data_IF_090371174149
#
_entry.id   IF_090371174149
#
_cell.length_a   1.000
_cell.length_b   1.000
_cell.length_c   1.000
_cell.angle_alpha   90.00
_cell.angle_beta   90.00
_cell.angle_gamma   90.00
#
_symmetry.space_group_name_H-M   'P 1'
#
loop_
_entity.id
_entity.type
_entity.pdbx_description
1 polymer ?
#
# COMPACT_ATOMS: atom_id res chain seq x y z
N UNK A 1 -11.40 9.34 29.42
CA UNK A 1 -11.74 8.50 28.89
C UNK A 1 -13.04 7.95 27.83
N UNK A 2 -14.63 8.64 28.16
CA UNK A 2 -15.11 8.49 27.27
C UNK A 2 -15.57 9.46 25.88
N UNK A 3 -14.81 10.22 25.70
CA UNK A 3 -14.95 11.16 24.71
C UNK A 3 -14.11 10.54 23.47
N UNK A 4 -12.86 10.20 23.91
CA UNK A 4 -11.88 9.49 23.25
C UNK A 4 -12.01 8.44 22.07
N UNK A 5 -13.35 7.47 22.70
CA UNK A 5 -13.73 6.31 21.98
C UNK A 5 -14.11 6.92 20.84
N UNK A 6 -15.97 7.81 21.57
CA UNK A 6 -16.46 8.01 20.49
C UNK A 6 -16.13 8.92 19.30
N UNK A 7 -15.07 9.42 19.41
CA UNK A 7 -14.21 10.43 18.29
C UNK A 7 -13.83 9.36 17.06
N UNK A 8 -13.58 8.38 17.51
CA UNK A 8 -12.66 6.78 17.07
C UNK A 8 -13.66 6.32 16.78
N UNK A 9 -15.22 5.76 16.76
CA UNK A 9 -16.22 4.83 16.61
C UNK A 9 -16.81 6.21 15.53
N UNK A 10 -16.76 7.57 15.20
CA UNK A 10 -17.51 7.98 14.52
C UNK A 10 -16.41 8.37 13.12
N UNK A 11 -15.30 8.09 12.81
CA UNK A 11 -14.18 8.29 12.31
C UNK A 11 -14.84 6.87 10.71
N UNK A 12 -14.98 5.63 11.58
CA UNK A 12 -15.74 4.16 10.93
C UNK A 12 -16.78 3.97 10.81
N UNK A 13 -17.60 5.02 10.26
CA UNK A 13 -18.74 5.15 9.63
C UNK A 13 -19.28 5.18 8.31
N UNK A 14 -17.96 5.62 7.37
CA UNK A 14 -18.09 5.98 5.94
C UNK A 14 -17.33 4.99 5.06
N UNK A 15 -17.75 3.98 4.54
CA UNK A 15 -17.36 3.23 3.32
C UNK A 15 -16.91 1.92 4.52
N UNK A 16 -17.29 0.99 3.74
CA UNK A 16 -17.14 -0.63 3.67
C UNK A 16 -16.09 -0.95 3.29
N UNK A 17 -14.92 -0.84 3.74
CA UNK A 17 -13.80 -1.40 3.38
C UNK A 17 -12.97 -2.28 4.44
N UNK A 18 -12.91 -3.39 4.61
CA UNK A 18 -12.73 -4.00 5.78
C UNK A 18 -11.41 -4.02 6.04
N UNK A 19 -10.96 -3.27 7.23
CA UNK A 19 -9.84 -2.64 8.04
C UNK A 19 -8.78 -4.10 7.49
N UNK A 20 -7.53 -3.94 6.89
CA UNK A 20 -6.33 -4.93 7.13
C UNK A 20 -6.68 -5.35 8.52
N UNK A 21 -6.08 -6.75 8.66
CA UNK A 21 -5.82 -7.31 9.86
C UNK A 21 -4.87 -6.62 10.68
N UNK A 22 -3.97 -6.52 9.95
CA UNK A 22 -2.47 -6.00 10.35
C UNK A 22 -2.54 -4.78 10.86
N UNK A 23 -3.40 -3.78 10.04
CA UNK A 23 -3.44 -2.30 10.50
C UNK A 23 -4.63 -2.29 11.63
N UNK A 24 -5.28 -2.85 11.63
CA UNK A 24 -6.31 -3.45 13.54
C UNK A 24 -5.46 -3.79 14.01
N UNK A 25 -4.32 -4.67 14.27
CA UNK A 25 -3.59 -5.07 15.39
C UNK A 25 -2.99 -4.01 15.73
N UNK A 26 -1.90 -2.94 14.78
CA UNK A 26 -1.52 -2.53 15.00
C UNK A 26 -2.28 -1.18 16.26
N UNK A 27 -3.54 -0.75 15.47
CA UNK A 27 -4.14 0.17 16.08
C UNK A 27 -4.73 -0.30 17.64
N UNK A 28 -5.11 -1.68 17.79
CA UNK A 28 -5.40 -1.86 19.22
C UNK A 28 -4.08 -1.90 20.04
N UNK A 29 -2.67 -2.36 19.50
CA UNK A 29 -1.23 -2.54 20.38
C UNK A 29 -1.16 -0.92 20.72
N UNK A 30 -1.61 0.22 19.99
CA UNK A 30 -1.35 1.15 19.97
C UNK A 30 -2.25 1.74 21.15
N UNK A 31 -3.63 1.42 21.30
CA UNK A 31 -4.68 1.87 22.40
C UNK A 31 -4.05 1.55 23.73
N UNK A 32 -3.45 0.19 23.78
CA UNK A 32 -2.88 -0.30 24.78
C UNK A 32 -1.49 0.87 25.39
N UNK A 33 -0.57 0.81 24.30
CA UNK A 33 0.57 1.48 24.49
C UNK A 33 0.62 2.78 24.70
N UNK A 34 0.19 3.33 24.12
CA UNK A 34 0.17 4.86 24.01
C UNK A 34 -0.19 5.34 25.17
N UNK A 35 -1.05 5.58 25.72
CA UNK A 35 -1.47 6.22 27.11
C UNK A 35 -0.68 6.00 28.58
N UNK A 36 0.50 4.68 28.06
CA UNK A 36 0.96 4.33 29.65
C UNK A 36 1.98 5.14 30.20
N UNK A 37 2.02 5.13 31.21
CA UNK A 37 3.16 5.97 31.89
C UNK A 37 4.45 5.78 31.41
N UNK A 38 4.94 4.47 30.43
CA UNK A 38 6.13 4.71 29.80
C UNK A 38 6.02 5.86 28.21
N UNK A 39 4.67 5.78 27.84
CA UNK A 39 4.43 7.01 26.86
C UNK A 39 4.35 8.10 27.52
N UNK A 40 3.59 8.26 29.07
CA UNK A 40 3.75 9.49 28.85
C UNK A 40 5.58 10.36 29.30
N UNK A 41 6.27 9.53 29.78
CA UNK A 41 7.65 9.72 30.39
C UNK A 41 8.43 9.83 28.99
N UNK A 42 8.38 9.07 27.66
CA UNK A 42 8.96 8.92 26.31
C UNK A 42 8.10 10.64 25.65
N UNK A 43 7.03 10.68 25.82
CA UNK A 43 6.68 11.82 25.36
C UNK A 43 7.36 13.53 26.34
N UNK A 44 7.34 13.22 27.94
CA UNK A 44 8.14 14.25 28.52
C UNK A 44 9.86 14.33 27.68
N UNK A 45 10.61 13.50 27.91
CA UNK A 45 11.42 13.35 27.36
C UNK A 45 11.86 14.23 26.11
N UNK A 46 11.10 13.43 24.82
CA UNK A 46 10.87 14.09 23.31
C UNK A 46 10.58 15.59 23.91
N UNK A 47 9.70 16.17 24.30
CA UNK A 47 9.44 17.60 24.49
C UNK A 47 10.46 18.37 25.27
N UNK A 48 11.11 17.46 25.87
CA UNK A 48 12.17 18.32 26.47
C UNK A 48 13.75 18.82 25.60
N UNK A 49 13.76 17.67 24.69
CA UNK A 49 14.81 18.14 23.91
C UNK A 49 13.91 18.72 22.62
N UNK A 50 12.78 18.84 21.96
CA UNK A 50 12.29 19.56 20.92
C UNK A 50 11.13 20.61 21.22
N UNK A 51 11.43 21.57 21.27
CA UNK A 51 10.25 22.77 21.37
C UNK A 51 8.93 22.42 21.11
N UNK A 52 9.30 21.89 19.94
CA UNK A 52 7.75 22.08 18.82
C UNK A 52 7.00 21.01 19.20
N UNK A 53 7.19 20.04 20.10
CA UNK A 53 6.65 18.84 20.83
C UNK A 53 6.35 19.34 21.94
N UNK A 54 7.25 20.18 22.60
CA UNK A 54 6.87 20.81 24.57
C UNK A 54 5.09 21.80 23.73
N UNK A 55 5.64 22.81 22.99
CA UNK A 55 4.51 23.89 22.56
C UNK A 55 3.10 23.07 22.43
N UNK A 56 2.96 22.21 21.97
CA UNK A 56 2.04 21.57 21.76
C UNK A 56 0.84 20.83 22.86
N UNK A 57 1.47 21.22 24.12
CA UNK A 57 0.96 20.73 25.36
C UNK A 57 0.42 19.35 25.65
N UNK A 58 0.57 18.04 24.93
CA UNK A 58 0.22 17.13 25.32
C UNK A 58 0.83 16.12 26.02
N UNK A 59 0.24 15.17 27.44
CA UNK A 59 0.68 14.99 28.05
C UNK A 59 1.19 13.21 27.81
N UNK A 60 1.16 12.33 26.15
CA UNK A 60 1.08 11.17 25.93
C UNK A 60 1.48 11.04 24.50
N UNK A 61 2.18 10.09 24.05
CA UNK A 61 2.37 9.60 22.63
C UNK A 61 1.14 9.61 22.23
N UNK A 62 -0.18 8.91 22.82
CA UNK A 62 -1.31 9.04 21.88
C UNK A 62 -2.03 10.46 21.60
N UNK A 63 -1.74 11.13 22.57
CA UNK A 63 -2.15 12.55 22.42
C UNK A 63 -1.73 13.10 21.13
N UNK A 64 -0.19 13.29 21.13
CA UNK A 64 0.80 13.55 20.21
C UNK A 64 0.50 12.65 18.35
N UNK A 65 0.51 11.64 18.52
CA UNK A 65 -0.06 11.35 17.79
C UNK A 65 -1.53 11.53 16.89
N UNK A 66 -2.52 11.60 17.82
CA UNK A 66 -3.61 12.35 18.13
C UNK A 66 -3.58 13.47 17.21
N UNK A 67 -2.59 14.59 17.73
CA UNK A 67 -2.34 15.65 17.24
C UNK A 67 -2.18 15.93 15.25
N UNK A 68 -1.59 15.05 15.20
CA UNK A 68 -0.61 15.01 13.67
C UNK A 68 -1.82 13.90 12.64
N UNK A 69 -2.93 13.71 13.48
CA UNK A 69 -3.88 13.38 12.26
C UNK A 69 -4.50 14.23 11.54
N UNK A 70 -4.85 13.71 9.95
CA UNK A 70 -5.65 14.69 8.82
C UNK A 70 -6.73 15.29 9.69
N UNK A 71 -7.43 14.92 10.44
CA UNK A 71 -8.46 15.17 11.04
C UNK A 71 -8.13 16.13 12.22
N UNK A 72 -7.12 16.18 12.68
CA UNK A 72 -6.83 17.40 13.78
C UNK A 72 -6.80 18.76 13.15
N UNK A 73 -7.79 19.57 13.68
CA UNK A 73 -7.32 21.02 13.32
C UNK A 73 -6.19 21.69 14.47
N UNK A 74 -5.47 20.83 15.52
CA UNK A 74 -4.09 21.51 16.07
C UNK A 74 -3.35 22.15 15.22
N UNK A 75 -2.85 21.39 14.01
CA UNK A 75 -1.33 21.63 13.51
C UNK A 75 -1.92 21.92 11.75
N UNK A 76 -1.01 22.74 11.53
CA UNK A 76 -1.07 22.76 9.64
C UNK A 76 -0.09 21.73 9.05
N UNK A 77 -0.31 21.63 7.51
CA UNK A 77 0.50 20.70 7.35
C UNK A 77 2.39 20.84 7.65
N UNK A 78 2.64 22.00 7.56
CA UNK A 78 3.77 22.04 7.79
C UNK A 78 4.25 21.83 9.65
N UNK A 79 3.06 22.04 10.05
CA UNK A 79 3.51 22.27 11.51
C UNK A 79 3.78 20.37 12.14
N UNK A 80 2.95 19.94 11.49
CA UNK A 80 3.21 18.10 11.66
C UNK A 80 4.08 18.02 11.01
N UNK A 81 4.66 18.09 9.64
CA UNK A 81 5.77 17.75 9.39
C UNK A 81 7.49 17.76 10.32
N UNK A 82 6.81 19.47 10.77
CA UNK A 82 8.29 19.88 11.88
C UNK A 82 7.78 18.73 13.02
N UNK A 83 6.93 18.70 13.56
CA UNK A 83 6.82 17.38 14.67
C UNK A 83 6.88 15.88 14.54
N UNK A 84 6.93 15.32 13.16
CA UNK A 84 7.28 13.92 12.76
C UNK A 84 9.22 14.22 12.86
N UNK A 85 9.83 14.99 11.93
CA UNK A 85 10.96 15.66 12.01
C UNK A 85 11.46 15.63 13.48
N UNK A 86 10.82 16.40 14.60
CA UNK A 86 11.23 16.52 15.97
C UNK A 86 11.41 14.79 16.42
N UNK A 87 9.96 13.79 16.22
CA UNK A 87 10.28 12.41 16.28
C UNK A 87 11.02 11.67 15.96
N UNK A 88 11.64 11.86 14.77
CA UNK A 88 12.39 11.25 14.13
C UNK A 88 13.88 11.32 14.77
N UNK A 89 14.48 12.93 15.06
CA UNK A 89 15.40 13.47 16.20
C UNK A 89 15.75 12.51 17.68
N UNK A 90 13.85 12.78 18.28
CA UNK A 90 14.16 12.35 18.97
C UNK A 90 14.12 10.75 19.64
N UNK A 91 14.33 9.56 18.36
CA UNK A 91 13.57 8.68 18.18
C UNK A 91 14.56 7.37 18.80
N UNK A 92 16.00 7.69 19.30
CA UNK A 92 16.75 6.99 20.04
C UNK A 92 16.47 7.30 21.84
N UNK A 93 15.70 8.22 21.86
CA UNK A 93 15.74 8.84 23.50
C UNK A 93 14.93 7.90 23.99
N UNK A 94 13.98 6.88 23.29
CA UNK A 94 13.02 5.80 23.84
C UNK A 94 12.59 5.08 22.51
N UNK A 95 12.12 3.67 22.82
CA UNK A 95 11.52 3.10 21.63
C UNK A 95 10.31 3.20 21.49
N UNK A 96 9.69 3.50 22.21
CA UNK A 96 7.68 4.14 21.80
C UNK A 96 7.95 5.27 21.00
N UNK A 97 8.88 6.14 20.71
CA UNK A 97 8.85 7.31 19.19
C UNK A 97 8.77 6.77 18.53
N UNK A 98 9.87 5.98 17.84
CA UNK A 98 9.72 5.12 16.59
C UNK A 98 8.32 4.41 16.26
N UNK A 99 7.49 3.89 17.44
CA UNK A 99 5.91 3.39 17.11
C UNK A 99 5.60 4.11 17.02
N UNK A 100 5.21 5.19 17.32
CA UNK A 100 4.30 6.38 17.29
C UNK A 100 4.57 7.31 16.33
N UNK A 101 5.92 7.04 15.75
CA UNK A 101 5.75 7.51 14.51
C UNK A 101 5.16 6.75 13.21
N UNK A 102 5.71 5.28 13.59
CA UNK A 102 4.72 4.28 12.77
C UNK A 102 3.12 4.80 12.81
N UNK A 103 2.40 4.75 13.65
CA UNK A 103 1.45 5.21 14.05
C UNK A 103 0.60 6.66 13.53
N UNK A 104 1.39 7.17 13.65
CA UNK A 104 1.32 8.78 13.27
C UNK A 104 1.03 8.88 11.21
N UNK A 105 2.20 7.65 10.61
CA UNK A 105 2.22 7.65 9.30
C UNK A 105 1.20 6.26 8.36
N UNK A 106 0.38 5.42 9.18
CA UNK A 106 -0.44 4.75 8.94
C UNK A 106 -1.27 5.07 7.80
N UNK A 107 -2.04 6.74 7.49
CA UNK A 107 -2.95 7.12 7.17
C UNK A 107 -1.79 7.51 5.64
N UNK A 108 -0.73 7.50 5.61
CA UNK A 108 0.27 7.69 4.54
C UNK A 108 0.35 6.79 3.83
N UNK A 109 0.36 5.38 4.28
CA UNK A 109 0.58 4.17 4.30
C UNK A 109 -0.45 3.36 3.53
N UNK A 110 -1.78 3.64 3.86
CA UNK A 110 -2.76 2.98 3.55
C UNK A 110 -3.03 4.25 2.02
N UNK A 111 -2.67 5.46 2.02
CA UNK A 111 -2.90 5.86 0.65
C UNK A 111 -1.75 5.43 -0.19
N UNK A 112 -0.38 4.75 -0.45
CA UNK A 112 0.16 4.10 -0.74
C UNK A 112 -0.54 2.97 -1.35
N UNK A 113 -1.24 2.20 -1.22
CA UNK A 113 -2.43 1.17 -1.75
C UNK A 113 -3.00 1.75 -3.24
N UNK A 114 -3.62 3.10 -3.06
CA UNK A 114 -4.09 2.96 -4.03
C UNK A 114 -3.11 3.88 -5.19
N UNK A 115 -1.97 4.16 -5.31
CA UNK A 115 -1.00 4.40 -5.92
C UNK A 115 -0.04 3.09 -6.43
N UNK A 116 0.18 2.21 -5.64
CA UNK A 116 0.60 0.99 -6.14
C UNK A 116 -0.20 0.47 -6.70
N UNK A 117 -0.01 -0.51 -7.80
CA UNK A 117 -0.61 -1.32 -8.25
C UNK A 117 -0.37 -2.61 -7.81
N UNK A 118 -1.56 -3.36 -6.91
CA UNK A 118 -1.56 -4.37 -6.11
C UNK A 118 -2.00 -5.45 -7.07
N UNK A 119 -2.96 -4.68 -8.37
CA UNK A 119 -3.33 -6.12 -9.14
C UNK A 119 -2.08 -6.62 -9.77
N UNK A 120 -0.59 -6.45 -10.11
CA UNK A 120 -0.08 -7.03 -10.64
C UNK A 120 0.42 -8.10 -10.06
N UNK A 121 0.29 -8.49 -9.29
CA UNK A 121 0.27 -10.19 -8.65
C UNK A 121 1.47 -10.57 -7.52
N UNK A 122 2.57 -8.88 -7.29
CA UNK A 122 3.37 -9.21 -6.18
C UNK A 122 2.77 -9.28 -4.34
N UNK A 123 1.85 -9.09 -4.44
CA UNK A 123 1.16 -9.64 -2.88
C UNK A 123 -0.03 -10.16 -3.15
N UNK A 124 -0.59 -11.49 -2.23
CA UNK A 124 -1.51 -12.18 -2.09
C UNK A 124 -2.45 -11.14 -1.76
N UNK A 125 -2.38 -10.55 -1.25
CA UNK A 125 -4.16 -9.46 -1.18
C UNK A 125 -3.57 -8.26 -0.20
N UNK A 126 -4.24 -7.31 -0.41
CA UNK A 126 -3.72 -5.67 0.85
C UNK A 126 -3.34 -6.04 1.84
N UNK A 127 -3.18 -7.24 2.72
CA UNK A 127 -2.94 -7.46 4.18
C UNK A 127 -1.60 -7.73 3.88
N UNK A 128 -0.70 -8.11 3.40
CA UNK A 128 0.14 -8.54 3.06
C UNK A 128 1.02 -7.41 2.39
N UNK A 129 0.44 -6.70 1.72
CA UNK A 129 0.85 -5.15 0.96
C UNK A 129 1.13 -4.49 2.24
N UNK A 130 0.33 -4.54 3.61
CA UNK A 130 0.23 -3.25 4.75
C UNK A 130 1.72 -4.02 5.36
N UNK A 131 1.47 -5.13 5.55
CA UNK A 131 2.18 -6.09 6.76
C UNK A 131 3.90 -5.25 6.07
N UNK A 132 4.15 -5.57 4.49
CA UNK A 132 5.94 -5.42 3.93
C UNK A 132 6.01 -3.79 4.34
N UNK A 133 4.59 -2.92 4.03
CA UNK A 133 5.01 -1.44 3.96
C UNK A 133 5.22 -0.88 5.49
N UNK A 134 4.92 -1.38 6.67
CA UNK A 134 4.72 -1.40 7.78
C UNK A 134 6.42 -1.77 8.23
N UNK A 135 6.76 -2.86 7.63
CA UNK A 135 7.86 -3.75 8.05
C UNK A 135 9.14 -2.54 7.86
N UNK A 136 8.97 -2.30 6.19
CA UNK A 136 10.07 -1.11 5.76
C UNK A 136 9.82 0.08 6.48
N UNK A 137 8.58 0.42 6.84
CA UNK A 137 8.72 1.82 7.45
C UNK A 137 9.49 2.07 8.51
N UNK A 138 9.53 0.66 9.47
CA UNK A 138 9.55 0.34 10.88
C UNK A 138 11.37 0.61 10.76
N UNK A 139 11.56 -0.13 9.39
CA UNK A 139 13.28 -0.17 9.17
C UNK A 139 14.03 1.00 8.84
N UNK A 140 13.08 1.89 8.17
CA UNK A 140 13.76 2.86 7.76
C UNK A 140 13.43 3.88 9.71
N UNK A 141 12.50 3.92 9.99
CA UNK A 141 12.64 5.18 11.21
C UNK A 141 13.44 4.77 12.18
N UNK A 142 13.75 3.18 11.95
CA UNK A 142 14.99 2.55 13.20
C UNK A 142 15.88 3.25 12.85
N UNK A 143 16.49 3.18 11.59
CA UNK A 143 17.70 3.71 10.40
C UNK A 143 17.74 5.14 10.92
N UNK A 144 16.94 6.36 10.70
CA UNK A 144 17.39 7.23 10.63
C UNK A 144 16.60 8.14 12.06
N UNK A 145 16.40 7.11 13.25
CA UNK A 145 16.34 7.48 14.55
C UNK A 145 18.03 8.20 14.81
N UNK A 146 17.68 9.45 15.40
CA UNK A 146 18.71 11.11 15.96
C UNK A 146 18.71 11.24 14.84
N UNK A 147 18.81 11.06 13.05
CA UNK A 147 19.06 12.11 11.92
C UNK A 147 18.16 13.42 11.47
N UNK A 148 19.29 14.47 11.48
CA UNK A 148 17.83 15.69 11.31
C UNK A 148 17.65 15.97 9.46
N UNK A 149 15.97 15.32 9.49
CA UNK A 149 15.75 15.68 8.86
C UNK A 149 14.26 16.09 8.20
N UNK A 150 14.33 17.56 7.82
CA UNK A 150 13.50 18.31 7.94
C UNK A 150 11.81 17.99 7.21
N UNK A 151 12.00 16.81 6.15
CA UNK A 151 11.00 16.69 5.51
C UNK A 151 11.12 14.89 5.59
N UNK A 152 10.98 14.59 7.22
CA UNK A 152 11.16 13.04 7.70
C UNK A 152 9.48 12.31 6.96
N UNK A 153 8.91 13.00 7.35
CA UNK A 153 7.28 12.37 6.71
C UNK A 153 7.29 11.85 5.50
N UNK A 154 7.72 12.88 4.63
CA UNK A 154 7.71 12.62 3.28
C UNK A 154 8.88 11.73 2.51
N UNK A 155 9.66 11.54 3.35
CA UNK A 155 11.28 10.84 3.07
C UNK A 155 10.69 9.51 3.24
N UNK A 156 10.35 9.29 4.73
CA UNK A 156 9.38 7.85 5.29
C UNK A 156 8.95 7.23 4.15
N UNK A 157 7.88 7.95 3.76
CA UNK A 157 6.89 7.55 2.82
C UNK A 157 7.45 7.28 1.21
N UNK A 158 8.06 8.20 0.96
CA UNK A 158 9.09 8.09 -0.48
C UNK A 158 9.88 6.66 -0.06
N UNK A 159 10.46 6.43 0.83
CA UNK A 159 11.86 5.49 0.82
C UNK A 159 10.62 4.39 1.32
N UNK A 160 9.29 4.24 1.80
CA UNK A 160 8.58 3.17 1.57
C UNK A 160 8.27 2.41 0.47
N UNK A 161 7.96 3.70 -0.58
CA UNK A 161 7.27 3.49 -2.05
C UNK A 161 8.32 2.92 -2.72
N UNK A 162 9.56 3.37 -2.66
CA UNK A 162 10.83 3.01 -3.33
C UNK A 162 10.97 1.57 -3.19
N UNK A 163 11.32 0.79 -1.87
CA UNK A 163 11.45 0.01 -1.23
C UNK A 163 10.65 -0.75 -1.72
N UNK A 164 9.22 -1.05 -1.49
CA UNK A 164 7.85 -1.56 -2.08
C UNK A 164 7.74 -1.90 -3.46
N UNK A 165 7.86 -0.45 -4.13
CA UNK A 165 8.43 -1.10 -5.87
C UNK A 165 9.43 -1.55 -6.27
N UNK A 166 10.86 -2.25 -5.45
CA UNK A 166 11.84 -2.80 -5.63
C UNK A 166 11.68 -4.35 -5.51
N UNK A 167 10.69 -4.53 -4.12
CA UNK A 167 10.55 -5.96 -4.12
C UNK A 167 9.25 -6.35 -5.28
N UNK A 168 8.30 -5.38 -5.48
CA UNK A 168 7.69 -5.80 -6.90
C UNK A 168 8.36 -6.40 -7.87
N UNK A 169 9.21 -5.42 -8.41
CA UNK A 169 10.11 -5.86 -9.27
C UNK A 169 11.12 -7.19 -9.74
N UNK A 170 11.32 -7.48 -8.05
CA UNK A 170 12.09 -8.61 -7.67
C UNK A 170 11.43 -9.72 -8.06
N UNK A 171 10.10 -9.28 -7.62
CA UNK A 171 9.16 -10.21 -7.34
C UNK A 171 8.64 -10.98 -8.74
N UNK A 172 8.08 -10.31 -9.72
CA UNK A 172 8.16 -10.41 -10.84
C UNK A 172 9.59 -11.41 -11.82
N UNK A 173 10.29 -10.74 -11.25
CA UNK A 173 11.69 -11.30 -12.23
C UNK A 173 11.80 -12.11 -11.62
N UNK A 174 11.54 -12.62 -10.22
CA UNK A 174 11.68 -14.46 -9.82
C UNK A 174 10.61 -14.90 -10.73
N UNK A 175 9.05 -14.69 -10.82
CA UNK A 175 8.20 -15.49 -11.17
C UNK A 175 8.38 -15.53 -12.66
N UNK A 176 8.94 -14.66 -13.39
CA UNK A 176 9.48 -14.84 -15.05
C UNK A 176 10.71 -15.80 -15.00
N UNK A 177 11.52 -16.17 -14.57
CA UNK A 177 12.75 -17.16 -14.28
C UNK A 177 12.28 -18.49 -13.87
N UNK A 178 11.50 -18.50 -13.12
CA UNK A 178 10.40 -19.88 -12.24
C UNK A 178 9.50 -20.37 -13.41
N UNK A 179 8.68 -19.54 -14.37
CA UNK A 179 8.20 -19.72 -15.67
C UNK A 179 9.31 -20.09 -17.02
N UNK A 180 10.15 -19.72 -17.40
CA UNK A 180 11.05 -19.60 -17.81
C UNK A 180 11.60 -21.76 -17.89
N UNK A 181 11.43 -22.52 -16.47
CA UNK A 181 11.47 -23.36 -16.31
C UNK A 181 10.93 -24.87 -17.19
N UNK A 182 11.74 -25.16 -18.07
CA UNK A 182 10.82 -26.13 -19.31
C UNK A 182 10.41 -27.24 -18.37
N UNK A 183 11.39 -27.81 -17.21
CA UNK A 183 11.08 -28.64 -16.34
C UNK A 183 9.67 -28.40 -15.29
N UNK A 184 9.49 -27.45 -14.97
CA UNK A 184 8.64 -26.81 -13.69
C UNK A 184 7.20 -26.86 -14.88
N UNK A 185 6.69 -26.55 -15.72
CA UNK A 185 6.20 -26.51 -17.02
C UNK A 185 5.63 -28.07 -17.14
N UNK A 186 6.56 -29.42 -17.29
CA UNK A 186 6.13 -30.62 -17.29
C UNK A 186 5.75 -31.13 -15.72
N UNK A 187 6.16 -30.57 -14.81
CA UNK A 187 4.78 -30.79 -13.59
C UNK A 187 3.98 -30.43 -13.22
N UNK A 188 3.37 -29.14 -13.98
CA UNK A 188 2.31 -28.33 -13.81
C UNK A 188 1.02 -28.80 -14.99
N UNK A 189 2.00 -29.95 -16.36
CA UNK A 189 0.94 -30.00 -16.75
C UNK A 189 0.46 -31.80 -16.91
N UNK A 190 1.03 -32.20 -15.41
CA UNK A 190 0.85 -33.31 -14.91
C UNK A 190 -0.41 -33.15 -13.63
N UNK A 191 -0.55 -31.96 -13.00
CA UNK A 191 -1.89 -31.30 -12.18
C UNK A 191 -2.76 -31.11 -12.77
N UNK A 192 -3.44 -31.98 -14.09
CA UNK A 192 -4.88 -31.37 -14.78
C UNK A 192 -5.62 -30.65 -14.37
N UNK A 193 -5.53 -29.35 -14.01
CA UNK A 193 -6.86 -28.37 -14.14
C UNK A 193 -6.76 -27.48 -15.83
N UNK A 194 -7.72 -26.94 -16.44
CA UNK A 194 -7.73 -26.55 -17.59
C UNK A 194 -6.27 -25.43 -17.54
N UNK A 195 -5.67 -25.48 -18.83
CA UNK A 195 -4.81 -24.45 -18.75
C UNK A 195 -5.29 -22.74 -19.27
N UNK A 196 -4.35 -22.31 -18.39
CA UNK A 196 -4.71 -20.48 -18.68
C UNK A 196 -5.17 -20.01 -19.80
N UNK A 197 -4.78 -20.90 -20.96
CA UNK A 197 -5.64 -20.76 -22.36
C UNK A 197 -6.97 -20.84 -22.52
N UNK A 198 -6.99 -22.27 -21.84
CA UNK A 198 -8.45 -22.59 -21.41
C UNK A 198 -9.40 -22.03 -21.06
N UNK A 199 -9.25 -21.69 -20.17
CA UNK A 199 -9.78 -20.71 -18.84
C UNK A 199 -10.20 -19.88 -19.08
N UNK A 200 -9.03 -18.63 -19.96
CA UNK A 200 -9.25 -17.54 -20.68
C UNK A 200 -10.20 -17.70 -22.32
N UNK A 201 -10.20 -19.20 -22.58
CA UNK A 201 -11.13 -18.82 -24.04
C UNK A 201 -12.20 -19.05 -23.36
N UNK A 202 -12.59 -20.03 -22.71
CA UNK A 202 -14.14 -20.57 -22.14
C UNK A 202 -14.76 -19.13 -21.59
N UNK A 203 -13.63 -18.59 -20.40
CA UNK A 203 -14.30 -16.86 -20.17
C UNK A 203 -14.59 -15.92 -21.45
N UNK A 204 -13.87 -15.69 -22.50
CA UNK A 204 -13.45 -15.29 -23.64
C UNK A 204 -15.25 -15.54 -24.16
N UNK A 205 -15.08 -16.98 -24.87
CA UNK A 205 -16.27 -17.55 -24.95
C UNK A 205 -17.68 -17.08 -24.32
N UNK A 206 -17.79 -17.03 -23.16
CA UNK A 206 -19.05 -16.55 -22.47
C UNK A 206 -19.38 -15.06 -22.13
N UNK A 207 -18.22 -14.56 -22.46
CA UNK A 207 -18.01 -13.18 -22.84
C UNK A 207 -18.93 -12.41 -24.15
N UNK A 208 -18.74 -13.55 -25.03
CA UNK A 208 -19.20 -13.32 -26.05
C UNK A 208 -20.78 -13.02 -26.06
N UNK A 209 -21.27 -14.42 -25.35
CA UNK A 209 -22.86 -14.65 -25.20
C UNK A 209 -23.17 -13.67 -24.29
N UNK A 210 -22.64 -12.65 -23.97
CA UNK A 210 -22.83 -11.51 -22.97
C UNK A 210 -22.94 -10.54 -23.88
N UNK A 211 -22.53 -10.08 -25.05
CA UNK A 211 -22.48 -8.64 -26.11
C UNK A 211 -20.82 -9.14 -25.99
N UNK A 212 -20.13 -9.43 -25.42
CA UNK A 212 -18.17 -8.93 -25.87
C UNK A 212 -18.44 -9.43 -27.34
N UNK A 213 -18.28 -8.03 -27.95
CA UNK A 213 -17.73 -8.33 -29.73
C UNK A 213 -16.56 -9.42 -29.84
N UNK A 214 -16.62 -10.46 -30.70
CA UNK A 214 -15.39 -11.59 -31.27
C UNK A 214 -14.53 -10.53 -31.19
N UNK A 215 -14.07 -9.48 -32.36
CA UNK A 215 -13.31 -8.57 -32.13
C UNK A 215 -12.44 -8.18 -31.39
N UNK A 216 -13.08 -8.30 -30.09
CA UNK A 216 -12.34 -7.12 -29.04
C UNK A 216 -11.94 -8.30 -27.93
N UNK A 217 -12.83 -9.90 -27.91
CA UNK A 217 -12.46 -10.81 -27.72
C UNK A 217 -11.14 -11.07 -28.16
N UNK A 218 -10.80 -11.56 -29.35
CA UNK A 218 -9.73 -11.94 -30.01
C UNK A 218 -8.44 -10.91 -29.69
N UNK A 219 -8.91 -9.31 -29.95
CA UNK A 219 -7.77 -8.68 -29.11
C UNK A 219 -7.04 -8.79 -28.08
N UNK A 220 -8.00 -9.31 -26.77
CA UNK A 220 -7.34 -9.45 -25.35
C UNK A 220 -6.63 -10.99 -25.69
N UNK A 221 -7.33 -11.94 -26.35
CA UNK A 221 -6.48 -12.70 -26.23
C UNK A 221 -5.20 -13.14 -27.24
N UNK A 222 -5.33 -12.51 -28.21
CA UNK A 222 -3.86 -12.39 -28.65
C UNK A 222 -2.97 -11.91 -27.80
N UNK A 223 -3.14 -10.28 -27.26
CA UNK A 223 -2.08 -9.44 -26.23
C UNK A 223 -2.21 -10.76 -25.01
N UNK A 224 -2.67 -11.37 -24.33
CA UNK A 224 -2.89 -12.12 -23.07
C UNK A 224 -2.35 -13.26 -23.36
N UNK A 225 -2.47 -14.25 -24.05
CA UNK A 225 -2.23 -15.56 -24.10
C UNK A 225 -1.67 -15.91 -24.98
N UNK A 226 -1.73 -14.84 -26.52
CA UNK A 226 -0.58 -15.53 -27.12
C UNK A 226 0.57 -14.65 -27.27
N UNK A 227 1.34 -13.49 -26.27
CA UNK A 227 1.83 -12.44 -25.83
C UNK A 227 2.46 -11.64 -26.73
N UNK A 228 1.50 -11.31 -27.93
CA UNK A 228 1.67 -9.97 -28.96
C UNK A 228 1.18 -8.64 -28.48
N UNK A 229 2.41 -7.63 -28.65
CA UNK A 229 1.94 -6.60 -28.60
C UNK A 229 0.98 -5.92 -29.41
N UNK A 230 0.37 -4.63 -29.10
CA UNK A 230 -0.69 -4.22 -29.70
C UNK A 230 -0.54 -4.06 -30.99
N UNK A 231 1.26 -3.11 -31.21
CA UNK A 231 1.32 -2.78 -32.06
C UNK A 231 0.94 -4.27 -33.34
N UNK A 232 2.06 -5.27 -33.28
CA UNK A 232 1.92 -6.29 -33.72
C UNK A 232 0.65 -6.89 -34.29
N UNK A 233 -0.26 -6.82 -33.45
CA UNK A 233 -2.18 -7.17 -33.48
C UNK A 233 -2.73 -6.13 -34.62
N UNK A 234 -2.25 -4.65 -34.48
CA UNK A 234 -2.55 -3.51 -35.00
C UNK A 234 -1.52 -4.17 -36.67
N UNK A 235 -0.59 -4.72 -37.24
CA UNK A 235 -0.32 -4.89 -38.35
C UNK A 235 -0.79 -6.35 -38.91
N UNK A 236 -1.31 -7.15 -37.89
CA UNK A 236 -1.53 -8.58 -38.82
C UNK A 236 -2.94 -8.19 -38.81
N UNK A 237 -4.21 -7.31 -38.10
CA UNK A 237 -5.16 -6.75 -38.23
C UNK A 237 -5.48 -5.91 -39.36
N UNK A 238 -4.64 -4.91 -39.89
CA UNK A 238 -4.23 -3.86 -40.66
C UNK A 238 -5.23 -2.88 -40.35
N UNK A 239 -5.04 -2.14 -38.62
CA UNK A 239 -6.12 -1.09 -37.76
C UNK A 239 -4.74 -0.47 -37.53
N UNK A 240 -5.29 0.13 -37.32
CA UNK A 240 -3.64 1.31 -36.38
C UNK A 240 -4.28 1.11 -35.32
N UNK A 241 -2.83 0.86 -34.76
CA UNK A 241 -3.05 0.31 -33.14
C UNK A 241 -3.07 1.40 -31.63
N UNK A 242 -3.65 2.79 -31.86
CA UNK A 242 -4.51 3.35 -31.10
C UNK A 242 -5.60 3.27 -30.98
N UNK A 243 -6.29 2.92 -32.22
CA UNK A 243 -8.08 2.03 -32.34
C UNK A 243 -8.28 0.78 -31.40
N UNK A 244 -6.92 0.00 -31.64
CA UNK A 244 -7.01 -1.53 -30.79
C UNK A 244 -7.02 -1.23 -29.33
N UNK A 245 -6.05 -0.22 -28.83
CA UNK A 245 -5.77 -0.12 -27.48
C UNK A 245 -6.86 0.29 -26.82
N UNK A 246 -7.85 1.39 -27.64
CA UNK A 246 -9.23 1.76 -27.17
C UNK A 246 -10.09 0.62 -26.89
N UNK A 247 -10.10 -0.19 -27.92
CA UNK A 247 -11.16 -1.37 -28.49
C UNK A 247 -10.78 -2.21 -26.62
N UNK A 248 -9.37 -2.73 -26.97
CA UNK A 248 -9.18 -3.60 -26.04
C UNK A 248 -9.50 -3.07 -23.85
N UNK A 249 -9.32 -1.10 -23.93
CA UNK A 249 -9.74 -1.11 -22.76
C UNK A 249 -11.42 -1.00 -22.51
N UNK A 250 -11.56 -0.60 -23.46
CA UNK A 250 -13.62 -0.84 -23.54
C UNK A 250 -13.95 -2.63 -23.13
N UNK A 251 -13.72 -3.55 -23.55
CA UNK A 251 -13.52 -4.93 -23.77
C UNK A 251 -13.20 -4.96 -22.40
N UNK A 252 -11.82 -5.06 -22.03
CA UNK A 252 -11.66 -5.39 -20.26
C UNK A 252 -12.81 -4.34 -19.48
N UNK A 253 -12.98 -3.44 -19.96
CA UNK A 253 -13.74 -2.68 -18.40
C UNK A 253 -15.27 -3.24 -18.21
N UNK A 254 -15.49 -3.87 -19.83
CA UNK A 254 -16.63 -4.75 -19.82
C UNK A 254 -17.25 -6.30 -19.21
N UNK A 255 -15.70 -7.06 -19.52
CA UNK A 255 -15.88 -7.76 -18.24
C UNK A 255 -15.98 -7.85 -16.84
N UNK A 256 -15.35 -6.63 -16.14
CA UNK A 256 -15.36 -6.43 -15.03
C UNK A 256 -16.62 -5.80 -14.36
N UNK A 257 -17.09 -5.42 -15.33
CA UNK A 257 -18.82 -4.67 -15.28
C UNK A 257 -19.71 -5.98 -14.63
#
# INVERSE_FOLDING_TARGET
MKVFITVFMKAHRHGGRMDSPTISALRIEWLALGTTRASRTACCRLGACEPVVADLGVENLAELVAALSPSSLRLTRNGAAGVIAAMVRGAKIDLLIPRAIVQALIPGVLALSRRIDTANGSWSDLDAFYADAISVLWELTSRWAGSDRPYAAGDLLDGVRTRLRTLQKSECRHRSRQSSDPDALDHLAASVGPSGEELLANVLGDATGYGLKIADAAVIYATRVLGLSINEVADLAGVPAGHLRRRRRYAVERLVA
#
